data_IF_657410974234
#
_entry.id   IF_657410974234
#
_cell.length_a   1.000
_cell.length_b   1.000
_cell.length_c   1.000
_cell.angle_alpha   90.00
_cell.angle_beta   90.00
_cell.angle_gamma   90.00
#
_symmetry.space_group_name_H-M   'P 1'
#
loop_
_entity.id
_entity.type
_entity.pdbx_description
1 polymer ?
#
# COMPACT_ATOMS: atom_id res chain seq x y z
N UNK A 1 -8.72 15.46 -21.63
CA UNK A 1 -8.65 14.16 -20.41
C UNK A 1 -7.25 13.58 -20.48
N UNK A 2 -6.88 13.29 -21.78
CA UNK A 2 -5.83 12.54 -21.42
C UNK A 2 -3.98 12.42 -21.09
N UNK A 3 -4.02 14.32 -21.48
CA UNK A 3 -3.18 14.45 -20.58
C UNK A 3 -3.21 14.60 -19.46
N UNK A 4 -4.16 15.30 -18.78
CA UNK A 4 -4.22 14.85 -17.41
C UNK A 4 -4.15 13.67 -17.05
N UNK A 5 -4.76 12.62 -17.57
CA UNK A 5 -4.47 10.92 -17.56
C UNK A 5 -2.92 10.80 -17.31
N UNK A 6 -2.08 10.93 -18.43
CA UNK A 6 -0.26 11.03 -18.29
C UNK A 6 0.07 11.73 -16.87
N UNK A 7 -0.35 12.74 -16.51
CA UNK A 7 0.26 13.42 -14.93
C UNK A 7 0.48 12.47 -14.48
N UNK A 8 -1.13 11.75 -14.33
CA UNK A 8 -1.82 10.78 -12.89
C UNK A 8 -0.99 9.25 -13.07
N UNK A 9 -1.02 9.01 -14.77
CA UNK A 9 0.36 7.64 -14.30
C UNK A 9 1.80 7.83 -14.54
N UNK A 10 2.40 8.82 -14.72
CA UNK A 10 3.44 9.43 -14.33
C UNK A 10 3.91 10.09 -13.26
N UNK A 11 3.29 10.10 -12.17
CA UNK A 11 3.10 10.34 -10.83
C UNK A 11 2.89 8.59 -9.85
N UNK A 12 2.03 7.73 -10.54
CA UNK A 12 1.66 6.92 -10.41
C UNK A 12 2.77 6.08 -10.04
N UNK A 13 3.30 5.85 -11.13
CA UNK A 13 5.07 5.00 -11.47
C UNK A 13 6.02 5.74 -10.44
N UNK A 14 5.76 6.81 -10.37
CA UNK A 14 7.25 7.51 -9.42
C UNK A 14 6.63 6.82 -8.20
N UNK A 15 5.56 7.02 -7.39
CA UNK A 15 5.42 6.30 -6.12
C UNK A 15 5.39 5.00 -6.55
N UNK A 16 4.76 3.97 -7.62
CA UNK A 16 5.35 2.83 -7.66
C UNK A 16 6.88 2.74 -7.68
N UNK A 17 7.59 2.72 -8.20
CA UNK A 17 9.44 2.87 -8.23
C UNK A 17 9.61 2.93 -6.79
N UNK A 18 9.45 3.93 -5.94
CA UNK A 18 9.64 4.19 -4.59
C UNK A 18 8.91 2.86 -3.58
N UNK A 19 7.80 2.55 -4.28
CA UNK A 19 7.32 1.08 -3.18
C UNK A 19 8.01 0.34 -3.42
N UNK A 20 8.42 0.24 -4.83
CA UNK A 20 9.08 -1.53 -4.94
C UNK A 20 10.24 -1.24 -4.21
N UNK A 21 11.21 -0.29 -4.63
CA UNK A 21 12.59 0.01 -3.72
C UNK A 21 12.54 0.19 -1.92
N UNK A 22 11.17 0.28 -1.49
CA UNK A 22 11.26 0.14 -0.03
C UNK A 22 11.00 -1.25 0.44
N UNK A 23 9.75 -2.17 -0.85
CA UNK A 23 9.48 -3.09 -0.13
C UNK A 23 10.49 -4.46 -0.65
N UNK A 24 11.88 -3.92 -1.51
CA UNK A 24 12.65 -4.82 -1.75
C UNK A 24 13.67 -4.32 -0.69
N UNK A 25 14.23 -3.16 0.40
CA UNK A 25 14.50 -3.56 1.36
C UNK A 25 13.73 -4.34 2.56
N UNK A 26 12.79 -4.27 2.79
CA UNK A 26 12.12 -5.22 3.64
C UNK A 26 12.24 -5.65 3.49
N UNK A 27 12.37 -6.74 2.04
CA UNK A 27 12.10 -7.96 1.80
C UNK A 27 13.56 -8.61 2.14
N UNK A 28 14.55 -7.97 1.59
CA UNK A 28 15.94 -8.54 2.04
C UNK A 28 16.33 -8.52 3.30
N UNK A 29 16.18 -7.44 3.88
CA UNK A 29 16.46 -7.02 5.87
C UNK A 29 15.58 -8.06 6.36
N UNK A 30 14.93 -8.94 6.13
CA UNK A 30 14.39 -10.57 6.87
C UNK A 30 13.15 -9.50 7.81
N UNK A 31 13.59 -8.29 8.00
CA UNK A 31 12.15 -7.78 9.01
C UNK A 31 12.43 -8.12 10.38
N UNK A 32 13.44 -9.12 10.97
CA UNK A 32 13.33 -9.49 12.16
C UNK A 32 13.50 -8.69 13.35
N UNK A 33 12.35 -8.61 14.09
CA UNK A 33 11.96 -7.45 15.28
C UNK A 33 12.29 -9.01 16.73
N UNK A 34 12.40 -10.00 16.41
CA UNK A 34 12.63 -10.73 17.80
C UNK A 34 13.93 -11.61 17.46
N UNK A 35 14.40 -12.23 18.62
CA UNK A 35 15.71 -12.61 19.00
C UNK A 35 15.50 -13.95 19.82
N UNK A 36 16.01 -15.01 19.34
CA UNK A 36 15.88 -16.52 19.62
C UNK A 36 17.06 -17.53 20.05
N UNK A 37 17.27 -17.55 21.05
CA UNK A 37 18.15 -17.85 22.23
C UNK A 37 17.94 -19.26 23.16
N UNK A 38 18.59 -19.50 23.43
CA UNK A 38 18.37 -20.72 24.37
C UNK A 38 18.41 -20.09 26.19
N UNK A 39 18.64 -18.83 26.53
CA UNK A 39 18.18 -18.23 27.82
C UNK A 39 17.71 -16.84 27.10
N UNK A 40 17.00 -16.30 27.90
CA UNK A 40 16.26 -14.81 28.06
C UNK A 40 17.68 -13.81 27.46
N UNK A 41 18.63 -13.75 27.90
CA UNK A 41 19.94 -13.09 28.07
C UNK A 41 20.33 -12.63 26.09
N UNK A 42 20.26 -14.27 26.02
CA UNK A 42 20.68 -14.50 24.46
C UNK A 42 19.60 -14.22 23.33
N UNK A 43 18.04 -14.16 24.06
CA UNK A 43 16.91 -13.78 22.86
C UNK A 43 17.42 -12.43 23.60
N UNK A 44 17.47 -11.53 24.00
CA UNK A 44 16.97 -10.30 24.28
C UNK A 44 18.54 -9.83 23.42
N UNK A 45 19.90 -10.58 23.66
CA UNK A 45 20.58 -9.23 22.99
C UNK A 45 20.52 -9.16 21.37
N UNK A 46 19.87 -10.70 20.88
CA UNK A 46 19.99 -11.19 19.69
C UNK A 46 18.50 -10.01 19.18
N UNK A 47 17.98 -9.83 19.88
CA UNK A 47 16.16 -8.68 19.47
C UNK A 47 17.02 -7.73 19.44
N UNK A 48 17.98 -6.51 20.73
CA UNK A 48 18.31 -5.77 20.00
C UNK A 48 19.17 -5.65 18.88
N UNK A 49 19.96 -6.21 18.78
CA UNK A 49 20.83 -6.31 17.61
C UNK A 49 19.67 -6.32 16.20
N UNK A 50 18.57 -7.63 16.03
CA UNK A 50 17.89 -7.27 15.30
C UNK A 50 16.89 -5.74 15.26
N UNK A 51 16.41 -5.58 16.36
CA UNK A 51 16.07 -4.63 16.48
C UNK A 51 16.47 -3.30 15.75
N UNK A 52 17.80 -2.85 16.01
CA UNK A 52 18.77 -1.76 15.77
C UNK A 52 19.28 -1.63 14.05
N UNK A 53 18.70 -2.89 13.62
CA UNK A 53 18.98 -3.17 12.10
C UNK A 53 17.57 -3.32 11.13
N UNK A 54 16.48 -2.81 12.17
CA UNK A 54 15.35 -3.47 11.86
C UNK A 54 14.48 -2.44 10.61
N UNK A 55 14.45 -2.87 9.10
CA UNK A 55 13.47 -1.85 8.67
C UNK A 55 12.63 -1.80 8.90
N UNK A 56 11.56 -1.90 9.79
CA UNK A 56 10.49 -1.94 10.24
C UNK A 56 9.73 -0.82 9.84
N UNK A 57 10.49 0.33 10.37
CA UNK A 57 9.38 1.86 10.34
C UNK A 57 9.93 2.01 8.94
N UNK A 58 10.29 1.30 7.61
CA UNK A 58 9.77 1.53 6.43
C UNK A 58 8.61 0.71 5.66
N UNK A 59 7.85 -0.11 7.28
CA UNK A 59 6.77 -0.37 6.04
C UNK A 59 5.67 0.79 6.46
N UNK A 60 5.51 1.64 7.03
CA UNK A 60 4.72 2.36 6.98
C UNK A 60 4.58 3.51 5.38
N UNK A 61 5.81 4.17 5.17
CA UNK A 61 6.35 4.63 3.83
C UNK A 61 6.02 3.60 2.96
N UNK A 62 6.55 2.40 2.93
CA UNK A 62 5.99 1.32 2.21
C UNK A 62 4.62 1.46 1.28
N UNK A 63 3.31 0.66 2.59
CA UNK A 63 2.51 0.44 2.25
C UNK A 63 1.68 1.98 1.75
N UNK A 64 2.21 3.28 2.40
CA UNK A 64 1.79 4.76 1.80
C UNK A 64 1.67 4.53 0.36
N UNK A 65 2.54 4.59 0.02
CA UNK A 65 3.39 4.51 -1.53
C UNK A 65 2.98 3.47 -2.56
N UNK A 66 2.42 2.02 -2.40
CA UNK A 66 1.53 1.21 -2.43
C UNK A 66 0.03 1.82 -2.74
N UNK A 67 -0.76 2.30 -1.70
CA UNK A 67 -1.83 3.00 -1.73
C UNK A 67 -2.13 4.24 -2.72
N UNK A 68 -0.87 4.98 -2.44
CA UNK A 68 -0.76 5.96 -3.54
C UNK A 68 -0.90 5.89 -4.69
N UNK A 69 0.38 4.59 -5.67
CA UNK A 69 0.55 4.46 -6.65
C UNK A 69 -0.28 3.73 -7.30
N UNK A 70 -1.44 2.56 -6.67
CA UNK A 70 -2.53 2.60 -6.87
C UNK A 70 -3.97 3.19 -6.97
N UNK A 71 -3.95 4.41 -6.55
CA UNK A 71 -4.72 5.09 -6.65
C UNK A 71 -4.40 6.20 -7.57
N UNK A 72 -3.30 6.67 -8.61
CA UNK A 72 -3.03 7.53 -9.32
C UNK A 72 -3.11 6.70 -10.19
N UNK A 73 -2.67 5.45 -10.47
CA UNK A 73 -3.14 4.40 -11.67
C UNK A 73 -4.63 4.35 -12.08
N UNK A 74 -5.88 4.47 -11.07
CA UNK A 74 -7.02 3.77 -11.09
C UNK A 74 -7.72 5.30 -11.60
N UNK A 75 -7.37 6.46 -10.94
CA UNK A 75 -7.50 7.95 -11.33
C UNK A 75 -7.11 8.51 -12.69
N UNK A 76 -5.86 7.76 -13.48
CA UNK A 76 -5.77 7.60 -14.43
C UNK A 76 -6.29 7.28 -15.74
N UNK A 77 -6.78 5.81 -15.20
CA UNK A 77 -7.98 5.38 -16.35
C UNK A 77 -9.05 5.51 -16.31
N UNK A 78 -9.36 6.29 -15.28
CA UNK A 78 -10.68 6.72 -15.22
C UNK A 78 -10.85 8.15 -16.09
N UNK A 79 -9.65 8.76 -15.61
CA UNK A 79 -9.24 10.39 -16.91
C UNK A 79 -9.15 9.91 -18.36
N UNK A 80 -9.20 8.60 -18.63
CA UNK A 80 -9.14 7.89 -19.77
C UNK A 80 -10.20 7.66 -20.41
N UNK A 81 -11.21 7.57 -19.57
CA UNK A 81 -12.32 7.08 -19.89
C UNK A 81 -13.35 8.37 -20.02
N UNK A 82 -12.58 9.39 -19.96
CA UNK A 82 -13.64 10.32 -20.03
C UNK A 82 -14.28 10.85 -18.44
N UNK A 83 -14.13 9.66 -17.75
CA UNK A 83 -14.62 9.96 -16.57
C UNK A 83 -13.94 10.88 -15.48
N UNK A 84 -14.74 11.73 -14.70
CA UNK A 84 -13.91 13.09 -14.03
C UNK A 84 -14.11 12.60 -12.68
N UNK A 85 -12.73 12.94 -11.88
CA UNK A 85 -11.96 12.22 -10.97
C UNK A 85 -12.38 13.28 -9.82
N UNK A 86 -13.06 13.16 -8.49
CA UNK A 86 -13.40 13.96 -7.21
C UNK A 86 -12.14 13.72 -6.61
N UNK A 87 -11.87 14.87 -5.13
CA UNK A 87 -11.37 14.75 -4.70
C UNK A 87 -10.97 13.92 -3.34
N UNK A 88 -12.00 12.60 -3.53
CA UNK A 88 -11.81 11.46 -2.44
C UNK A 88 -10.80 10.26 -2.70
N UNK A 89 -10.40 9.73 -1.58
CA UNK A 89 -9.56 8.73 -1.71
C UNK A 89 -9.91 7.25 -1.37
N UNK A 90 -11.36 7.66 -1.31
CA UNK A 90 -11.72 5.69 -1.49
C UNK A 90 -11.35 5.07 -2.47
N UNK A 91 -10.65 3.80 -2.76
CA UNK A 91 -10.17 3.38 -3.74
C UNK A 91 -11.75 1.82 -3.52
N UNK A 92 -12.47 1.59 -2.86
CA UNK A 92 -13.77 1.05 -2.89
C UNK A 92 -14.68 1.43 -4.03
N UNK A 93 -15.02 3.09 -3.69
CA UNK A 93 -15.43 3.91 -5.20
C UNK A 93 -15.14 3.80 -6.35
N UNK A 94 -13.58 3.61 -6.45
CA UNK A 94 -12.97 3.53 -8.05
C UNK A 94 -13.38 2.54 -8.30
N UNK A 95 -13.08 1.33 -7.47
CA UNK A 95 -13.44 0.05 -8.22
C UNK A 95 -14.45 -0.34 -8.72
N UNK A 96 -16.53 0.21 -7.86
CA UNK A 96 -17.46 0.49 -8.97
C UNK A 96 -17.28 0.72 -9.97
N UNK A 97 -16.62 1.92 -10.25
CA UNK A 97 -16.56 2.51 -11.52
C UNK A 97 -15.78 1.57 -12.52
N UNK A 98 -14.24 1.40 -11.92
CA UNK A 98 -14.11 0.20 -12.92
C UNK A 98 -14.58 -0.97 -13.15
N UNK A 99 -15.34 -1.65 -12.48
CA UNK A 99 -16.31 -2.42 -12.81
C UNK A 99 -17.27 -2.26 -13.98
N UNK A 100 -17.44 -1.33 -14.04
CA UNK A 100 -18.75 -1.14 -15.31
C UNK A 100 -17.70 -0.56 -16.39
N UNK A 101 -16.70 0.02 -16.29
CA UNK A 101 -15.93 0.12 -17.42
C UNK A 101 -15.10 -1.56 -18.29
N UNK A 102 -14.35 -2.10 -17.30
CA UNK A 102 -13.69 -3.39 -17.61
C UNK A 102 -14.62 -4.26 -17.11
N UNK A 103 -15.47 -4.73 -16.87
CA UNK A 103 -16.21 -6.00 -16.22
C UNK A 103 -15.68 -6.56 -15.34
N UNK A 104 -16.03 -7.40 -14.55
CA UNK A 104 -15.59 -8.36 -13.70
C UNK A 104 -14.43 -9.69 -14.01
N UNK A 105 -14.68 -9.66 -15.60
CA UNK A 105 -13.33 -10.68 -16.06
C UNK A 105 -12.23 -10.09 -16.66
N UNK A 106 -12.09 -8.43 -17.07
CA UNK A 106 -10.78 -8.15 -17.12
C UNK A 106 -9.64 -8.43 -16.20
N UNK A 107 -8.81 -8.80 -16.50
CA UNK A 107 -7.46 -8.58 -16.08
C UNK A 107 -7.10 -7.38 -15.11
N UNK A 108 -6.90 -6.49 -15.75
CA UNK A 108 -6.67 -5.03 -14.77
C UNK A 108 -7.82 -5.07 -13.77
N UNK A 109 -8.92 -4.90 -14.01
CA UNK A 109 -9.81 -4.68 -13.03
C UNK A 109 -9.61 -5.96 -11.62
N UNK A 110 -9.38 -7.48 -12.30
CA UNK A 110 -9.20 -8.06 -10.96
C UNK A 110 -7.45 -7.90 -10.41
N UNK A 111 -6.57 -7.69 -11.22
CA UNK A 111 -5.57 -6.83 -10.29
C UNK A 111 -5.41 -5.91 -9.63
N UNK A 112 -6.72 -4.53 -9.83
CA UNK A 112 -6.66 -3.79 -8.96
C UNK A 112 -7.19 -4.22 -7.69
N UNK A 113 -8.31 -4.80 -8.16
CA UNK A 113 -9.46 -5.60 -6.99
C UNK A 113 -8.65 -6.34 -6.08
N UNK A 114 -7.87 -7.21 -6.29
CA UNK A 114 -7.08 -7.57 -5.24
C UNK A 114 -6.04 -7.29 -4.65
N UNK A 115 -5.43 -5.91 -5.00
CA UNK A 115 -4.59 -5.31 -4.49
C UNK A 115 -5.35 -4.40 -3.17
N UNK A 116 -6.54 -4.22 -3.44
CA UNK A 116 -7.08 -3.71 -2.65
C UNK A 116 -7.70 -4.42 -1.41
N UNK A 117 -7.98 -5.62 -1.95
CA UNK A 117 -8.53 -6.37 -0.77
C UNK A 117 -7.36 -6.72 0.18
N UNK A 118 -5.60 -6.83 -0.44
CA UNK A 118 -4.71 -7.44 -0.21
C UNK A 118 -4.75 -6.19 1.06
N UNK A 119 -4.32 -5.06 0.73
CA UNK A 119 -4.63 -3.79 1.71
C UNK A 119 -5.48 -3.75 2.74
N UNK A 120 -6.59 -4.11 2.84
CA UNK A 120 -7.43 -3.88 3.53
C UNK A 120 -7.61 -4.80 4.93
N UNK A 121 -6.96 -6.17 4.36
CA UNK A 121 -6.11 -7.14 5.79
C UNK A 121 -5.51 -7.00 5.71
N UNK A 122 -4.19 -6.20 5.66
CA UNK A 122 -2.56 -5.63 6.05
C UNK A 122 -3.46 -4.61 7.02
N UNK A 123 -4.19 -3.78 7.09
CA UNK A 123 -4.24 -2.74 7.72
C UNK A 123 -5.69 -2.58 8.83
N UNK A 124 -6.22 -4.20 8.78
CA UNK A 124 -7.35 -4.24 9.45
C UNK A 124 -7.25 -4.05 10.83
N UNK A 125 -6.17 -4.64 11.55
CA UNK A 125 -5.53 -4.95 12.65
C UNK A 125 -5.33 -3.66 13.10
N UNK A 126 -4.53 -2.88 12.04
CA UNK A 126 -4.29 -1.07 12.26
C UNK A 126 -4.96 -0.46 12.71
N UNK A 127 -6.46 -0.06 11.14
CA UNK A 127 -7.46 0.24 11.56
C UNK A 127 -8.51 0.39 13.10
N UNK A 128 -8.33 -1.11 13.39
CA UNK A 128 -9.06 -1.32 14.67
C UNK A 128 -7.89 -0.58 16.15
N UNK A 129 -7.34 -0.65 15.84
CA UNK A 129 -6.17 -0.70 16.85
C UNK A 129 -6.47 1.26 17.38
N UNK A 130 -6.45 1.54 16.33
CA UNK A 130 -6.55 3.09 16.00
C UNK A 130 -7.56 3.91 15.84
N UNK A 131 -9.02 2.75 15.57
CA UNK A 131 -10.41 3.20 15.76
C UNK A 131 -11.07 4.07 14.55
N UNK A 132 -10.03 3.77 13.00
CA UNK A 132 -10.07 4.36 12.17
C UNK A 132 -11.02 3.40 11.33
N UNK A 133 -12.08 4.32 11.10
CA UNK A 133 -13.43 3.85 10.15
C UNK A 133 -13.33 4.23 8.91
N UNK A 134 -12.90 5.21 8.26
CA UNK A 134 -12.98 5.40 6.65
C UNK A 134 -11.76 5.84 6.33
N UNK A 135 -11.75 5.66 4.70
CA UNK A 135 -10.46 5.97 3.96
C UNK A 135 -9.63 7.40 4.14
N UNK A 136 -10.57 8.22 4.43
CA UNK A 136 -9.65 9.51 4.54
C UNK A 136 -8.44 9.60 5.95
N UNK A 137 -9.49 9.02 7.28
CA UNK A 137 -8.55 8.95 8.51
C UNK A 137 -7.62 7.81 8.33
N UNK A 138 -7.99 6.55 7.14
CA UNK A 138 -6.76 5.83 6.90
C UNK A 138 -5.40 6.36 6.24
N UNK A 139 -5.99 7.21 4.77
CA UNK A 139 -4.84 8.15 4.05
C UNK A 139 -4.28 8.88 5.29
N UNK A 140 -4.54 9.75 5.79
CA UNK A 140 -3.81 10.90 6.73
C UNK A 140 -3.00 10.36 7.76
N UNK A 141 -3.58 9.46 8.68
CA UNK A 141 -3.09 8.50 9.44
C UNK A 141 -1.82 7.47 8.78
N UNK A 142 -1.51 7.32 7.68
CA UNK A 142 -0.53 6.83 6.99
C UNK A 142 0.71 8.07 6.31
N UNK A 143 -0.45 9.09 6.21
CA UNK A 143 0.89 10.31 5.20
C UNK A 143 1.37 10.75 6.69
N UNK A 144 1.04 11.30 7.78
CA UNK A 144 1.15 12.10 8.79
C UNK A 144 0.97 11.56 9.90
N UNK A 145 2.67 11.65 10.77
CA UNK A 145 2.68 10.35 12.10
C UNK A 145 2.30 11.47 12.89
N UNK A 146 1.75 12.11 13.03
CA UNK A 146 0.96 13.09 14.30
C UNK A 146 -0.31 13.87 13.61
N UNK A 147 -0.70 14.05 14.76
CA UNK A 147 -2.53 14.24 14.57
C UNK A 147 -2.64 15.51 14.43
N UNK A 148 -3.20 15.54 12.93
CA UNK A 148 -3.63 16.43 11.86
C UNK A 148 -5.04 15.72 11.59
N UNK A 149 -5.96 16.64 12.53
CA UNK A 149 -7.14 16.26 12.09
C UNK A 149 -8.36 14.83 12.37
N UNK A 150 -7.24 14.17 13.32
CA UNK A 150 -8.33 12.41 13.86
C UNK A 150 -8.80 13.08 14.93
N UNK A 151 -9.48 12.45 15.45
CA UNK A 151 -10.52 12.37 16.96
C UNK A 151 -9.48 11.46 18.03
N UNK A 152 -8.24 11.06 17.36
CA UNK A 152 -7.71 10.19 18.31
C UNK A 152 -6.20 10.36 19.16
N UNK A 153 -6.04 10.60 20.55
CA UNK A 153 -4.42 11.50 21.11
C UNK A 153 -3.46 10.59 20.72
N UNK A 154 -3.13 9.22 20.27
CA UNK A 154 -2.22 8.92 19.47
C UNK A 154 -2.18 7.74 18.26
N UNK A 155 -1.60 7.82 17.23
CA UNK A 155 -1.46 6.77 16.25
C UNK A 155 -0.75 5.68 16.28
N UNK A 156 -0.80 4.51 16.82
CA UNK A 156 0.03 3.23 17.05
C UNK A 156 -0.10 2.60 15.78
N UNK A 157 1.54 2.13 15.35
CA UNK A 157 1.77 1.33 14.33
C UNK A 157 2.23 0.32 14.78
N UNK A 158 2.08 -0.17 15.84
CA UNK A 158 2.26 -1.42 16.47
C UNK A 158 2.33 -2.65 15.32
N UNK A 159 0.58 -2.58 14.63
CA UNK A 159 0.11 -3.52 14.31
C UNK A 159 0.91 -3.62 12.76
N UNK A 160 1.52 -2.67 12.84
CA UNK A 160 1.95 -2.66 10.72
C UNK A 160 3.53 -2.90 11.25
N UNK A 161 4.26 -2.38 12.32
CA UNK A 161 5.84 -2.91 12.32
C UNK A 161 6.24 -3.90 13.10
N UNK A 162 5.01 -5.10 13.52
CA UNK A 162 5.71 -6.12 14.25
C UNK A 162 4.78 -7.02 13.67
N UNK A 163 4.44 -7.72 12.35
CA UNK A 163 4.13 -8.67 11.82
C UNK A 163 4.75 -9.73 11.62
N UNK A 164 5.32 -10.10 12.77
CA UNK A 164 6.28 -11.54 12.55
C UNK A 164 6.58 -12.09 11.17
N UNK A 165 7.39 -13.34 11.25
CA UNK A 165 7.68 -13.95 9.89
C UNK A 165 6.88 -13.90 8.93
N UNK A 166 5.43 -13.83 8.91
CA UNK A 166 4.25 -13.31 7.82
C UNK A 166 4.19 -12.43 7.02
N UNK A 167 5.17 -11.45 7.82
CA UNK A 167 5.16 -9.80 7.30
C UNK A 167 6.27 -10.00 5.49
N UNK A 168 7.18 -10.52 5.58
CA UNK A 168 7.95 -11.03 4.49
C UNK A 168 7.64 -11.39 3.49
N UNK A 169 6.53 -12.61 3.62
CA UNK A 169 5.24 -12.96 2.74
C UNK A 169 4.11 -12.11 2.29
N UNK A 170 3.72 -11.36 2.93
CA UNK A 170 3.06 -9.88 2.69
C UNK A 170 4.03 -9.34 1.91
N UNK A 171 4.49 -8.51 1.98
CA UNK A 171 5.66 -7.58 1.30
C UNK A 171 5.64 -8.26 0.16
N UNK A 172 6.44 -9.58 -0.20
CA UNK A 172 6.44 -10.51 -1.56
C UNK A 172 5.11 -10.14 -2.58
N UNK A 173 3.80 -10.80 -1.41
CA UNK A 173 3.02 -10.63 -2.22
C UNK A 173 2.21 -9.50 -3.08
N UNK A 174 2.29 -7.85 -2.33
CA UNK A 174 2.28 -6.91 -2.35
C UNK A 174 2.69 -6.02 -3.43
N UNK A 175 4.49 -6.54 -3.49
CA UNK A 175 5.18 -5.90 -4.53
C UNK A 175 4.55 -6.76 -5.83
N UNK A 176 4.36 -8.20 -5.59
CA UNK A 176 3.77 -9.03 -7.01
C UNK A 176 2.75 -8.19 -7.78
N UNK A 177 1.49 -7.79 -6.94
CA UNK A 177 0.45 -7.58 -7.04
C UNK A 177 0.44 -6.13 -7.66
N UNK A 178 1.37 -4.72 -6.67
CA UNK A 178 1.79 -3.70 -7.24
C UNK A 178 2.34 -3.36 -8.69
N UNK A 179 3.11 -5.18 -9.10
CA UNK A 179 4.02 -5.02 -10.25
C UNK A 179 2.81 -5.50 -11.54
N UNK A 180 1.68 -6.45 -11.20
CA UNK A 180 1.12 -6.74 -11.92
C UNK A 180 -0.48 -5.67 -12.89
N UNK A 181 -0.16 -4.78 -11.23
CA UNK A 181 -1.23 -3.71 -11.58
C UNK A 181 -0.43 -3.15 -12.81
N UNK A 182 0.51 -2.40 -12.77
CA UNK A 182 1.83 -1.80 -13.60
C UNK A 182 1.53 -2.05 -14.83
N UNK A 183 1.98 -3.32 -15.02
CA UNK A 183 1.84 -4.22 -16.28
C UNK A 183 0.34 -4.14 -17.03
N UNK A 184 -0.86 -4.25 -16.25
CA UNK A 184 -2.22 -4.32 -16.82
C UNK A 184 -2.07 -2.88 -17.13
N UNK A 185 -1.93 -1.72 -16.11
CA UNK A 185 -2.08 -0.34 -16.55
C UNK A 185 -1.46 0.14 -17.84
N UNK A 186 0.09 -0.16 -18.51
CA UNK A 186 0.88 -0.31 -19.58
C UNK A 186 0.26 -0.83 -20.51
N UNK A 187 -0.19 -2.16 -20.58
CA UNK A 187 -1.28 -2.67 -21.57
C UNK A 187 -2.34 -1.91 -22.19
N UNK A 188 -3.32 -1.32 -20.79
CA UNK A 188 -4.44 -0.59 -21.39
C UNK A 188 -3.81 1.02 -21.93
N UNK A 189 -3.18 1.79 -21.16
CA UNK A 189 -2.15 2.83 -22.00
C UNK A 189 -2.36 2.51 -23.00
N UNK A 190 -1.33 1.81 -23.61
CA UNK A 190 -0.81 1.19 -24.85
C UNK A 190 -2.24 1.42 -26.19
N UNK A 191 -2.88 0.36 -25.21
CA UNK A 191 -4.48 0.64 -26.07
C UNK A 191 -4.82 1.67 -26.66
N UNK A 192 -5.35 2.83 -25.53
CA UNK A 192 -5.94 3.76 -25.75
C UNK A 192 -5.25 5.11 -26.26
N UNK A 193 -4.02 5.44 -26.26
CA UNK A 193 -3.35 6.21 -26.55
C UNK A 193 -2.08 5.82 -28.11
#
# INVERSE_FOLDING_TARGET
MKYRARKFFLLGEQYFKTAELLLETLINGGNSNAGVGNSYEEAYEIMEKNVAKSDATLFIPAIFMCLQSTELFVKGLMLLNEIEIDGTHEIQKFLEILKELYTESSLLYKEIKKMYYSHQEILKKYKKDNGITNSHDLYMSLRYPEKNNTSHDSISYYALIYNNDEGIELFRAIKQNLTNIRNSILLEYNRLF
#
